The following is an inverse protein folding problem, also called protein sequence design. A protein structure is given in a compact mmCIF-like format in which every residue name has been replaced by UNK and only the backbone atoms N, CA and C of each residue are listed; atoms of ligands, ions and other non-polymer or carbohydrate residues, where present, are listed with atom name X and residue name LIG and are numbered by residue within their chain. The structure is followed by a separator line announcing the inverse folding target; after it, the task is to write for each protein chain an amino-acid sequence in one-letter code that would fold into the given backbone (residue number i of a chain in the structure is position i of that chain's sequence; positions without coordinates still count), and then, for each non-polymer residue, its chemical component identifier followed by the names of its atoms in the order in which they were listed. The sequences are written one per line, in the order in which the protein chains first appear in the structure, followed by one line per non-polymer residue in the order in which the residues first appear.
data_IF_498604184562
#
_entry.id   IF_498604184562
#
_cell.length_a   1.000
_cell.length_b   1.000
_cell.length_c   1.000
_cell.angle_alpha   90.00
_cell.angle_beta   90.00
_cell.angle_gamma   90.00
#
_symmetry.space_group_name_H-M   'P 1'
#
loop_
_entity.id
_entity.type
_entity.pdbx_description
1 polymer ?
#
# COMPACT_ATOMS: atom_id res chain seq x y z
N UNK A 1 11.33 2.46 -7.97
CA UNK A 1 10.62 2.67 -6.77
C UNK A 1 9.97 1.36 -6.71
N UNK A 2 9.45 1.07 -5.63
CA UNK A 2 9.23 -0.54 -5.95
C UNK A 2 7.58 -0.37 -4.59
N UNK A 3 6.43 -1.25 -5.82
CA UNK A 3 5.47 -1.10 -5.90
C UNK A 3 4.97 -2.11 -4.34
N UNK A 4 3.41 -0.88 -3.34
CA UNK A 4 3.39 -2.25 -2.25
C UNK A 4 2.21 -3.32 -2.77
N UNK A 5 2.69 -4.12 -2.36
CA UNK A 5 1.78 -5.17 -2.74
C UNK A 5 1.19 -5.57 -1.96
N UNK A 6 -0.63 -5.75 -2.67
CA UNK A 6 -1.71 -5.99 -1.69
C UNK A 6 -1.92 -7.69 -2.09
N UNK A 7 -1.85 -7.83 -0.63
CA UNK A 7 -2.22 -9.87 -0.79
C UNK A 7 -3.04 -10.05 0.20
N UNK A 8 -4.26 -11.01 -0.61
CA UNK A 8 -5.57 -11.41 -0.07
C UNK A 8 -5.89 -13.20 -0.10
N UNK A 9 -5.57 -13.61 1.45
CA UNK A 9 -6.13 -15.03 0.92
C UNK A 9 -4.57 -15.43 0.87
N UNK A 10 -3.68 -15.00 0.99
CA UNK A 10 -2.01 -15.93 0.74
C UNK A 10 -1.49 -15.52 -0.81
N UNK A 11 -2.50 -14.79 -1.71
CA UNK A 11 -2.12 -14.29 -3.07
C UNK A 11 -2.08 -13.12 -3.47
N UNK A 12 -0.83 -12.42 -3.91
CA UNK A 12 -0.88 -11.35 -4.62
C UNK A 12 -1.88 -10.82 -5.58
N UNK A 13 -3.11 -10.32 -4.74
CA UNK A 13 -4.03 -9.52 -5.49
C UNK A 13 -3.98 -7.98 -6.14
N UNK A 14 -2.90 -7.28 -5.99
CA UNK A 14 -2.56 -6.00 -6.74
C UNK A 14 -1.72 -5.48 -6.07
N UNK A 15 -1.62 -4.37 -7.10
CA UNK A 15 -0.45 -3.46 -6.46
C UNK A 15 -0.59 -1.99 -6.74
N UNK A 16 0.04 -0.99 -5.48
CA UNK A 16 -0.31 0.19 -4.86
C UNK A 16 1.12 0.72 -5.55
N UNK A 17 0.96 1.81 -6.45
CA UNK A 17 2.30 2.30 -7.09
C UNK A 17 2.22 4.04 -6.68
N UNK A 18 2.62 4.70 -6.84
CA UNK A 18 3.01 6.27 -6.60
C UNK A 18 2.57 6.53 -8.44
N UNK A 19 1.56 7.61 -8.32
CA UNK A 19 0.79 8.37 -9.47
C UNK A 19 1.12 9.79 -8.98
N UNK A 20 1.75 10.46 -9.75
CA UNK A 20 2.40 11.99 -9.83
C UNK A 20 2.13 12.14 -7.66
N UNK A 21 1.67 12.62 -7.24
CA UNK A 21 1.36 13.63 -5.91
C UNK A 21 0.33 12.54 -5.15
N UNK A 22 -0.20 11.24 -6.18
CA UNK A 22 -1.32 10.49 -5.59
C UNK A 22 -0.28 8.94 -5.21
N UNK A 23 -1.76 8.01 -5.43
CA UNK A 23 -1.45 6.55 -5.69
C UNK A 23 -2.30 6.16 -6.17
N UNK A 24 -2.35 5.22 -6.90
CA UNK A 24 -3.24 4.33 -8.09
C UNK A 24 -2.82 2.82 -7.21
N UNK A 25 -3.79 2.14 -7.41
CA UNK A 25 -3.66 0.43 -7.22
C UNK A 25 -4.38 -0.03 -8.63
N UNK A 26 -4.05 -0.85 -8.27
CA UNK A 26 -4.44 -2.61 -10.07
C UNK A 26 -4.37 -3.76 -9.47
N UNK A 27 -5.37 -4.10 -9.65
CA UNK A 27 -5.42 -5.82 -9.44
C UNK A 27 -4.98 -6.12 -10.90
N UNK A 28 -3.98 -7.27 -9.99
CA UNK A 28 -3.20 -8.17 -10.81
C UNK A 28 -3.83 -9.24 -11.26
N UNK A 29 -4.77 -9.58 -10.51
CA UNK A 29 -5.37 -10.97 -10.94
C UNK A 29 -7.10 -10.97 -10.99
N UNK A 30 -7.71 -11.79 -11.92
CA UNK A 30 -9.17 -11.17 -12.14
C UNK A 30 -9.18 -12.63 -12.01
N UNK A 31 -10.01 -13.17 -11.10
CA UNK A 31 -11.01 -14.07 -10.54
C UNK A 31 -11.99 -13.61 -10.96
N UNK A 32 -13.00 -13.95 -11.79
CA UNK A 32 -14.46 -13.69 -11.72
C UNK A 32 -15.43 -13.98 -10.38
N UNK A 33 -14.91 -14.87 -9.57
CA UNK A 33 -15.46 -15.28 -7.92
C UNK A 33 -14.44 -14.60 -6.94
N UNK A 34 -13.26 -13.84 -7.40
CA UNK A 34 -12.69 -13.52 -6.18
C UNK A 34 -13.03 -11.87 -5.65
N UNK A 35 -13.03 -12.42 -3.95
CA UNK A 35 -13.56 -11.44 -3.00
C UNK A 35 -12.96 -9.71 -3.41
N UNK A 36 -14.07 -8.54 -3.87
CA UNK A 36 -13.16 -7.44 -3.86
C UNK A 36 -12.12 -6.49 -2.44
N UNK A 37 -11.43 -6.19 -2.85
CA UNK A 37 -10.51 -5.94 -1.77
C UNK A 37 -11.26 -4.56 -1.15
N UNK A 38 -12.77 -3.87 -1.33
CA UNK A 38 -13.31 -2.82 -1.01
C UNK A 38 -14.51 -3.15 -1.91
N UNK A 39 -15.99 -2.57 -1.22
CA UNK A 39 -17.39 -2.39 -2.14
C UNK A 39 -16.63 -1.26 -2.72
N UNK A 40 -16.11 -0.23 -2.49
CA UNK A 40 -15.50 1.05 -2.93
C UNK A 40 -14.41 1.07 -4.37
N UNK A 41 -13.74 -0.09 -4.31
CA UNK A 41 -12.71 -0.84 -5.18
C UNK A 41 -13.04 -2.05 -6.11
N UNK A 42 -14.40 -2.49 -6.38
CA UNK A 42 -14.20 -3.69 -7.65
C UNK A 42 -13.64 -4.25 -8.05
N UNK A 43 -13.00 -5.65 -8.43
CA UNK A 43 -12.11 -5.72 -9.28
C UNK A 43 -12.16 -5.24 -11.05
N UNK A 44 -13.27 -4.85 -11.18
CA UNK A 44 -13.52 -3.87 -12.35
C UNK A 44 -14.53 -2.57 -12.03
N UNK A 45 -13.75 -1.30 -12.47
CA UNK A 45 -12.35 -1.21 -13.10
C UNK A 45 -11.07 -1.88 -12.49
N UNK A 46 -10.25 -2.58 -13.32
CA UNK A 46 -8.67 -3.17 -12.64
C UNK A 46 -7.95 -2.03 -11.59
N UNK A 47 -8.27 -0.62 -12.28
CA UNK A 47 -7.56 1.08 -12.06
C UNK A 47 -8.18 1.26 -10.88
N UNK A 48 -7.77 1.80 -9.87
CA UNK A 48 -8.19 2.94 -9.32
C UNK A 48 -7.87 4.03 -9.29
N UNK A 49 -8.28 5.27 -9.03
CA UNK A 49 -7.33 6.19 -8.99
C UNK A 49 -7.37 6.83 -7.15
N UNK A 50 -6.35 7.71 -6.69
CA UNK A 50 -5.63 8.20 -5.47
C UNK A 50 -7.45 8.79 -4.51
N UNK A 51 -8.05 9.46 -5.38
CA UNK A 51 -9.38 9.67 -4.35
C UNK A 51 -10.19 8.57 -3.89
N UNK A 52 -10.25 7.55 -4.26
CA UNK A 52 -10.74 6.10 -3.98
C UNK A 52 -10.02 5.41 -3.30
N UNK A 53 -8.71 4.78 -3.31
CA UNK A 53 -7.60 4.20 -2.54
C UNK A 53 -7.15 5.27 -0.91
N UNK A 54 -7.28 6.33 -0.94
CA UNK A 54 -6.65 7.23 -0.30
C UNK A 54 -7.41 6.55 0.77
N UNK A 55 -8.83 7.51 1.00
CA UNK A 55 -9.78 7.03 1.65
C UNK A 55 -10.18 5.41 2.41
N UNK A 56 -9.50 4.75 1.83
CA UNK A 56 -9.34 3.41 2.27
C UNK A 56 -8.49 2.80 2.69
N UNK A 57 -7.31 3.27 2.62
CA UNK A 57 -6.02 3.40 3.02
C UNK A 57 -6.58 3.96 4.76
N UNK A 58 -6.69 5.14 4.77
CA UNK A 58 -6.86 5.71 5.67
C UNK A 58 -7.61 4.86 6.51
N UNK A 59 -8.60 4.46 6.26
CA UNK A 59 -9.88 3.44 7.01
C UNK A 59 -8.86 2.16 7.46
N UNK A 60 -7.57 1.51 6.93
CA UNK A 60 -6.81 0.45 7.56
C UNK A 60 -5.96 1.18 8.76
N UNK A 61 -5.50 2.63 9.02
CA UNK A 61 -5.25 3.14 10.02
C UNK A 61 -5.77 4.06 10.92
N UNK A 62 -5.47 3.96 12.15
CA UNK A 62 -5.83 4.39 13.47
C UNK A 62 -6.45 6.05 13.21
N UNK A 63 -7.94 6.67 13.52
CA UNK A 63 -8.49 7.38 13.46
C UNK A 63 -7.88 8.61 14.38
N UNK A 64 -7.12 8.15 15.79
CA UNK A 64 -6.67 9.18 16.55
C UNK A 64 -5.25 9.64 15.81
N UNK A 65 -4.98 10.90 16.12
CA UNK A 65 -3.77 11.78 15.38
C UNK A 65 -2.87 11.30 16.12
N UNK A 66 -2.36 11.02 17.77
CA UNK A 66 -1.76 10.92 18.51
C UNK A 66 -1.49 9.12 18.62
N UNK A 67 -2.47 8.54 18.06
CA UNK A 67 -1.50 7.11 17.70
C UNK A 67 -0.91 7.05 16.79
N UNK A 68 -1.34 7.86 15.63
CA UNK A 68 -0.28 7.81 14.39
C UNK A 68 1.15 8.75 14.94
N UNK A 69 1.16 9.90 15.66
CA UNK A 69 2.42 9.98 15.72
C UNK A 69 3.51 9.07 16.52
N UNK A 70 2.21 8.62 17.08
CA UNK A 70 3.68 7.56 17.78
C UNK A 70 4.28 6.33 17.13
N UNK A 71 3.04 6.07 16.21
CA UNK A 71 3.43 5.49 15.16
C UNK A 71 4.84 5.96 14.10
N UNK A 72 4.29 6.83 13.63
CA UNK A 72 5.36 7.55 12.68
C UNK A 72 7.09 8.18 13.40
N UNK A 73 6.75 7.83 14.58
CA UNK A 73 8.15 7.83 15.53
C UNK A 73 8.97 6.78 16.18
N UNK A 74 8.16 5.67 16.04
CA UNK A 74 8.39 4.49 15.60
C UNK A 74 9.23 3.91 14.59
N UNK A 75 8.07 4.38 13.55
CA UNK A 75 9.16 3.59 11.78
C UNK A 75 9.91 4.90 11.56
N UNK A 76 10.02 5.71 12.45
CA UNK A 76 11.31 6.97 11.81
C UNK A 76 11.00 7.79 10.77
N UNK A 77 8.94 8.18 10.46
CA UNK A 77 8.38 8.86 9.23
C UNK A 77 8.49 10.27 10.34
N UNK A 78 8.70 11.25 9.30
CA UNK A 78 8.43 12.86 9.84
C UNK A 78 6.59 12.95 9.47
N UNK A 79 6.01 12.91 10.35
CA UNK A 79 3.98 12.79 10.58
C UNK A 79 3.45 11.86 10.42
N UNK A 80 2.19 12.40 10.46
CA UNK A 80 0.77 10.98 10.52
C UNK A 80 0.81 10.71 9.02
N UNK A 81 1.45 10.74 8.51
CA UNK A 81 1.08 11.22 6.77
C UNK A 81 0.27 9.87 6.46
N UNK A 82 -0.58 9.31 5.61
CA UNK A 82 -1.07 7.73 5.60
C UNK A 82 -0.36 6.99 5.09
N UNK A 83 0.42 7.38 4.32
CA UNK A 83 1.63 6.71 3.66
C UNK A 83 2.72 7.33 3.25
N UNK A 84 3.96 7.49 3.58
CA UNK A 84 5.25 7.99 3.20
C UNK A 84 5.96 6.62 3.13
N UNK A 85 7.27 7.14 2.09
CA UNK A 85 8.40 5.60 1.98
C UNK A 85 8.77 5.40 3.25
N UNK A 86 9.12 4.57 3.86
CA UNK A 86 10.36 4.70 4.70
C UNK A 86 11.61 4.71 4.24
N UNK A 87 12.05 5.42 5.24
CA UNK A 87 14.01 5.95 4.58
C UNK A 87 14.38 4.39 4.73
N UNK A 88 15.15 4.19 3.32
CA UNK A 88 16.17 2.86 2.81
C UNK A 88 17.11 3.01 4.20
N UNK A 89 17.11 1.82 4.97
CA UNK A 89 18.76 1.42 5.61
C UNK A 89 19.41 1.33 4.81
N UNK A 90 20.93 1.69 4.87
CA UNK A 90 22.01 1.44 3.46
C UNK A 90 22.19 0.35 4.55
N UNK A 91 22.22 -0.61 4.13
CA UNK A 91 23.63 -2.09 4.59
C UNK A 91 22.68 -3.39 4.68
N UNK A 92 21.33 -3.82 3.85
CA UNK A 92 21.16 -5.36 4.86
C UNK A 92 20.51 -5.77 2.91
N UNK A 93 21.64 -6.65 2.29
CA UNK A 93 20.82 -7.45 0.99
C UNK A 93 22.62 -7.78 0.66
N UNK A 94 22.99 -8.67 2.16
CA UNK A 94 24.61 -9.38 1.35
C UNK A 94 23.86 -10.87 0.87
N UNK A 95 22.71 -10.61 0.03
CA UNK A 95 22.74 -12.09 -0.98
C UNK A 95 23.31 -12.14 -2.42
N UNK A 96 24.96 -12.50 -2.23
CA UNK A 96 25.02 -12.57 -3.40
C UNK A 96 24.68 -14.01 -3.97
N UNK A 97 24.10 -13.70 -4.92
CA UNK A 97 23.94 -15.02 -5.87
C UNK A 97 24.75 -15.23 -6.59
N UNK A 98 25.04 -16.04 -6.15
CA UNK A 98 26.45 -17.11 -7.15
C UNK A 98 25.60 -17.73 -7.76
N UNK A 99 26.16 -17.62 -9.60
CA UNK A 99 25.84 -18.35 -10.87
C UNK A 99 27.35 -17.78 -11.33
#
# INVERSE_FOLDING_TARGET
MEPLLVVLEGEVAGEIVPDGDGLRFSYLSKRDSATPLSLSMPQRPEQHPNDRIRPWLAGLLPNDGDVLQRWAARVGLAGAAPLRRPPRAPGDLGLTCLA
#
